data_IF_413052883451
#
_entry.id   IF_413052883451
#
_cell.length_a   1.000
_cell.length_b   1.000
_cell.length_c   1.000
_cell.angle_alpha   90.00
_cell.angle_beta   90.00
_cell.angle_gamma   90.00
#
_symmetry.space_group_name_H-M   'P 1'
#
loop_
_entity.id
_entity.type
_entity.pdbx_description
1 polymer ?
#
# COMPACT_ATOMS: atom_id res chain seq x y z
N UNK A 1 13.60 -33.93 19.26
CA UNK A 1 12.61 -34.30 18.72
C UNK A 1 11.43 -34.22 19.70
N UNK A 2 11.62 -34.28 21.19
CA UNK A 2 10.96 -33.91 22.15
C UNK A 2 10.06 -32.68 22.06
N UNK A 3 10.81 -31.39 21.94
CA UNK A 3 10.91 -29.87 21.55
C UNK A 3 9.71 -29.20 20.58
N UNK A 4 9.64 -30.26 19.58
CA UNK A 4 9.33 -30.02 18.03
C UNK A 4 7.90 -30.15 17.78
N UNK A 5 7.55 -31.56 18.76
CA UNK A 5 6.12 -31.67 19.14
C UNK A 5 5.57 -30.64 20.07
N UNK A 6 6.31 -30.76 20.85
CA UNK A 6 5.71 -29.41 22.08
C UNK A 6 5.39 -28.15 21.41
N UNK A 7 6.21 -27.63 20.62
CA UNK A 7 6.37 -26.09 19.46
C UNK A 7 5.06 -26.65 18.50
N UNK A 8 5.21 -27.81 17.77
CA UNK A 8 3.92 -27.71 17.12
C UNK A 8 2.95 -27.78 17.93
N UNK A 9 2.65 -28.37 18.91
CA UNK A 9 1.28 -28.30 20.12
C UNK A 9 0.70 -26.95 20.44
N UNK A 10 1.47 -26.23 20.76
CA UNK A 10 1.31 -24.90 21.04
C UNK A 10 1.17 -23.79 19.76
N UNK A 11 1.27 -24.16 18.47
CA UNK A 11 1.59 -23.26 18.10
C UNK A 11 0.27 -23.62 16.76
N UNK A 12 -0.46 -24.99 16.83
CA UNK A 12 -1.68 -25.60 16.16
C UNK A 12 -2.74 -24.92 16.50
N UNK A 13 -3.47 -24.70 17.83
CA UNK A 13 -4.13 -24.16 18.10
C UNK A 13 -4.71 -22.59 16.56
N UNK A 14 -3.50 -21.79 16.92
CA UNK A 14 -3.70 -20.91 16.42
C UNK A 14 -3.35 -21.18 14.77
N UNK A 15 -2.96 -21.58 14.28
CA UNK A 15 -2.78 -22.41 13.29
C UNK A 15 -4.16 -22.70 12.03
N UNK A 16 -4.80 -23.71 13.07
CA UNK A 16 -6.22 -24.53 12.80
C UNK A 16 -7.18 -23.23 12.82
N UNK A 17 -7.38 -22.25 13.77
CA UNK A 17 -7.98 -20.94 13.68
C UNK A 17 -7.58 -20.02 12.28
N UNK A 18 -6.25 -20.02 11.72
CA UNK A 18 -6.45 -19.17 10.91
C UNK A 18 -6.72 -19.72 9.82
N UNK A 19 -6.17 -20.99 9.36
CA UNK A 19 -6.75 -21.81 8.36
C UNK A 19 -8.25 -21.66 8.28
N UNK A 20 -8.80 -21.81 9.48
CA UNK A 20 -10.52 -21.78 9.60
C UNK A 20 -10.79 -20.64 9.26
N UNK A 21 -10.62 -19.30 9.42
CA UNK A 21 -11.01 -18.22 9.34
C UNK A 21 -10.57 -17.24 7.88
N UNK A 22 -9.30 -17.72 7.84
CA UNK A 22 -8.57 -16.80 6.34
C UNK A 22 -8.86 -18.11 5.57
N UNK A 23 -8.46 -19.55 5.73
CA UNK A 23 -8.47 -20.47 3.89
C UNK A 23 -9.98 -20.51 4.29
N UNK A 24 -10.70 -20.84 4.59
CA UNK A 24 -11.97 -21.32 4.55
C UNK A 24 -12.85 -20.29 3.10
N UNK A 25 -12.84 -19.09 3.14
CA UNK A 25 -13.16 -18.08 2.72
C UNK A 25 -12.27 -17.67 1.47
N UNK A 26 -11.20 -18.18 1.31
CA UNK A 26 -10.26 -18.42 0.08
C UNK A 26 -10.54 -19.61 -0.65
N UNK A 27 -10.82 -20.33 0.23
CA UNK A 27 -11.25 -21.91 -0.29
C UNK A 27 -13.25 -21.56 -1.32
N UNK A 28 -13.46 -20.94 -0.86
CA UNK A 28 -14.70 -20.64 -1.27
C UNK A 28 -14.68 -19.58 -2.47
N UNK A 29 -14.01 -18.44 -2.28
CA UNK A 29 -13.81 -17.95 -3.81
C UNK A 29 -13.24 -18.62 -4.31
N UNK A 30 -12.21 -19.49 -4.92
CA UNK A 30 -11.46 -20.63 -5.35
C UNK A 30 -12.36 -21.54 -6.03
N UNK A 31 -13.37 -21.85 -5.59
CA UNK A 31 -14.68 -22.75 -5.51
C UNK A 31 -15.72 -22.02 -6.83
N UNK A 32 -15.97 -20.26 -6.18
CA UNK A 32 -16.97 -19.60 -7.26
C UNK A 32 -16.43 -19.13 -8.10
N UNK A 33 -14.93 -19.33 -8.20
CA UNK A 33 -14.60 -18.48 -9.58
C UNK A 33 -14.51 -19.74 -10.58
N UNK A 34 -14.68 -21.22 -10.28
CA UNK A 34 -15.32 -22.28 -11.52
C UNK A 34 -16.70 -21.90 -11.69
N UNK A 35 -17.47 -21.38 -11.05
CA UNK A 35 -19.18 -21.38 -11.49
C UNK A 35 -19.28 -20.49 -11.64
N UNK A 36 -20.98 -20.42 -12.17
CA UNK A 36 -21.69 -19.49 -13.06
C UNK A 36 -22.59 -18.90 -11.37
N UNK A 37 -22.25 -18.24 -10.50
CA UNK A 37 -23.52 -17.72 -9.68
C UNK A 37 -23.62 -16.14 -9.89
N UNK A 38 -24.85 -16.22 -10.02
CA UNK A 38 -24.88 -14.48 -9.90
C UNK A 38 -25.63 -13.92 -8.60
N UNK A 39 -26.48 -14.59 -7.74
CA UNK A 39 -26.95 -14.06 -6.69
C UNK A 39 -26.58 -14.59 -5.95
N UNK A 40 -26.02 -13.90 -4.25
CA UNK A 40 -25.94 -14.81 -3.36
C UNK A 40 -26.98 -15.71 -2.97
N UNK A 41 -26.94 -16.87 -2.58
CA UNK A 41 -28.04 -18.02 -2.12
C UNK A 41 -28.19 -18.74 -3.71
N UNK A 42 -28.13 -18.20 -4.90
CA UNK A 42 -28.41 -18.91 -6.02
C UNK A 42 -27.41 -20.29 -6.37
N UNK A 43 -28.10 -21.49 -6.77
CA UNK A 43 -27.37 -22.31 -7.23
C UNK A 43 -26.34 -22.25 -8.34
N UNK A 44 -25.28 -23.10 -7.77
CA UNK A 44 -23.97 -22.28 -9.18
C UNK A 44 -24.12 -23.47 -9.63
N UNK A 45 -23.77 -23.36 -10.89
CA UNK A 45 -23.40 -24.43 -11.98
C UNK A 45 -22.25 -24.31 -12.31
N UNK A 46 -21.34 -25.26 -12.31
CA UNK A 46 -19.83 -25.22 -12.86
C UNK A 46 -19.38 -25.27 -14.17
N UNK A 47 -18.68 -24.68 -14.40
CA UNK A 47 -18.48 -23.65 -15.39
C UNK A 47 -17.10 -23.64 -16.38
N UNK A 48 -16.34 -23.88 -15.33
CA UNK A 48 -14.92 -24.62 -15.62
C UNK A 48 -14.21 -23.11 -15.42
N UNK A 49 -12.85 -22.63 -16.83
CA UNK A 49 -12.61 -21.62 -16.91
C UNK A 49 -12.82 -20.38 -17.36
N UNK A 50 -14.71 -20.50 -17.63
CA UNK A 50 -15.16 -19.55 -18.42
C UNK A 50 -15.24 -17.96 -17.93
N UNK A 51 -15.02 -17.84 -16.73
CA UNK A 51 -14.95 -16.82 -15.93
C UNK A 51 -13.62 -16.07 -16.30
N UNK A 52 -12.50 -17.16 -16.16
CA UNK A 52 -11.36 -16.61 -16.08
C UNK A 52 -11.04 -16.10 -17.84
N UNK A 53 -11.71 -16.86 -18.88
CA UNK A 53 -11.88 -16.37 -19.82
C UNK A 53 -12.42 -15.18 -20.75
N UNK A 54 -13.58 -14.84 -19.70
CA UNK A 54 -14.46 -13.55 -19.69
C UNK A 54 -13.71 -12.86 -19.44
N UNK A 55 -12.70 -12.55 -18.11
CA UNK A 55 -12.15 -11.46 -17.04
C UNK A 55 -10.96 -11.34 -17.92
N UNK A 56 -10.56 -12.49 -18.58
CA UNK A 56 -8.90 -11.67 -18.95
C UNK A 56 -8.79 -11.36 -20.63
N UNK A 57 -9.86 -11.98 -21.39
CA UNK A 57 -10.51 -11.58 -22.15
C UNK A 57 -11.15 -9.88 -22.57
N UNK A 58 -11.85 -9.31 -21.45
CA UNK A 58 -12.11 -7.99 -21.30
C UNK A 58 -11.19 -7.21 -20.58
N UNK A 59 -11.15 -5.94 -21.47
CA UNK A 59 -10.24 -4.62 -20.94
C UNK A 59 -10.66 -4.05 -19.41
N UNK A 60 -11.85 -4.30 -19.41
CA UNK A 60 -12.11 -3.87 -17.19
C UNK A 60 -10.80 -4.21 -16.37
N UNK A 61 -10.22 -5.54 -16.41
CA UNK A 61 -9.61 -6.42 -15.64
C UNK A 61 -8.02 -5.66 -15.89
N UNK A 62 -8.00 -5.46 -17.15
CA UNK A 62 -6.45 -4.83 -17.39
C UNK A 62 -6.14 -3.16 -17.13
N UNK A 63 -7.62 -2.98 -17.34
CA UNK A 63 -7.40 -1.50 -17.21
C UNK A 63 -7.12 -1.33 -15.22
N UNK A 64 -7.88 -2.05 -14.44
CA UNK A 64 -7.97 -1.81 -12.86
C UNK A 64 -6.30 -2.43 -12.70
N UNK A 65 -5.86 -3.78 -13.62
CA UNK A 65 -4.40 -3.69 -13.20
C UNK A 65 -3.80 -2.50 -13.25
N UNK A 66 -3.72 -2.02 -14.32
CA UNK A 66 -2.37 -0.53 -14.39
C UNK A 66 -2.87 0.34 -13.84
N UNK A 67 -4.25 0.36 -13.24
CA UNK A 67 -4.09 1.70 -11.89
C UNK A 67 -3.64 0.78 -11.07
N UNK A 68 -4.06 -0.12 -10.41
CA UNK A 68 -3.17 -0.98 -9.60
C UNK A 68 -2.16 -0.81 -9.19
N UNK A 69 -1.23 -1.07 -10.27
CA UNK A 69 0.25 -0.95 -10.28
C UNK A 69 0.60 0.80 -10.69
N UNK A 70 -0.20 1.65 -10.93
CA UNK A 70 0.25 3.09 -11.08
C UNK A 70 -0.26 3.53 -9.58
N UNK A 71 -0.83 3.33 -8.68
CA UNK A 71 -1.60 3.50 -7.09
C UNK A 71 -0.32 2.94 -6.45
N UNK A 72 0.23 1.39 -6.25
CA UNK A 72 1.26 0.99 -6.10
C UNK A 72 2.77 1.49 -5.61
N UNK A 73 3.12 2.12 -7.43
CA UNK A 73 4.18 2.71 -7.60
C UNK A 73 4.65 4.12 -6.93
N UNK A 74 3.61 4.66 -7.70
CA UNK A 74 3.33 6.34 -7.02
C UNK A 74 3.28 6.02 -5.59
N UNK A 75 2.58 5.54 -4.83
CA UNK A 75 2.48 5.28 -3.24
C UNK A 75 4.02 4.96 -2.82
N UNK A 76 4.76 4.07 -3.39
CA UNK A 76 5.60 3.80 -3.14
C UNK A 76 6.94 4.60 -3.16
N UNK A 77 7.07 5.30 -4.25
CA UNK A 77 7.81 6.32 -4.67
C UNK A 77 7.35 7.45 -3.25
N UNK A 78 6.48 8.05 -3.59
CA UNK A 78 6.17 9.26 -2.93
C UNK A 78 6.35 9.26 -1.32
N UNK A 79 5.88 7.63 -0.37
CA UNK A 79 6.33 8.00 0.62
C UNK A 79 7.48 7.50 1.18
N UNK A 80 8.18 6.58 0.37
CA UNK A 80 10.01 6.45 0.54
C UNK A 80 10.31 7.45 0.39
N UNK A 81 10.15 8.75 -0.31
CA UNK A 81 10.77 9.92 -0.40
C UNK A 81 10.68 10.80 0.21
N UNK A 82 9.24 11.00 1.28
CA UNK A 82 8.73 12.10 2.43
C UNK A 82 9.43 11.11 3.46
N UNK A 83 8.81 10.14 4.05
CA UNK A 83 9.90 9.01 4.50
C UNK A 83 11.21 8.65 4.79
N UNK A 84 12.21 9.19 3.95
CA UNK A 84 13.65 9.00 3.95
C UNK A 84 14.33 10.81 4.36
N UNK A 85 13.52 11.61 4.05
CA UNK A 85 13.54 13.03 4.35
C UNK A 85 13.39 13.10 6.03
N UNK A 86 12.27 12.98 6.19
CA UNK A 86 11.92 12.69 7.34
C UNK A 86 12.64 12.12 8.32
N UNK A 87 12.74 10.69 8.26
CA UNK A 87 13.86 10.11 9.35
C UNK A 87 15.30 10.68 8.78
N UNK A 88 15.56 10.72 8.01
CA UNK A 88 17.16 11.71 7.99
C UNK A 88 16.94 12.93 9.05
N UNK A 89 15.97 13.37 9.03
CA UNK A 89 16.25 15.03 10.04
C UNK A 89 15.75 14.73 11.43
N UNK A 90 14.90 13.37 11.64
CA UNK A 90 14.54 12.49 13.29
C UNK A 90 15.63 11.76 13.27
N UNK A 91 16.55 11.44 12.92
CA UNK A 91 17.68 11.04 12.95
C UNK A 91 18.73 11.52 13.80
N UNK A 92 18.75 13.09 13.53
CA UNK A 92 19.48 13.66 13.69
C UNK A 92 19.38 14.68 15.32
N UNK A 93 20.56 14.62 16.33
CA UNK A 93 20.36 15.14 17.79
C UNK A 93 20.10 16.79 17.97
N UNK A 94 18.56 17.20 18.10
CA UNK A 94 18.12 18.55 17.86
C UNK A 94 17.27 18.57 19.68
N UNK A 95 16.95 19.82 19.97
CA UNK A 95 16.01 19.85 20.85
C UNK A 95 14.81 19.80 20.27
N UNK A 96 13.86 18.78 21.20
CA UNK A 96 12.41 18.39 20.66
C UNK A 96 12.54 17.35 19.53
N UNK A 97 12.99 16.80 19.31
CA UNK A 97 13.35 15.79 18.48
C UNK A 97 12.48 14.48 19.16
N UNK A 98 12.53 13.93 20.02
CA UNK A 98 10.90 13.00 20.86
C UNK A 98 9.95 13.18 20.42
N UNK A 99 9.60 15.02 20.90
CA UNK A 99 8.13 15.91 20.61
C UNK A 99 7.94 15.16 18.73
N UNK A 100 8.97 15.87 17.94
CA UNK A 100 8.72 15.43 16.71
C UNK A 100 8.25 13.95 16.20
N UNK A 101 9.33 12.94 16.73
CA UNK A 101 8.45 11.54 16.20
C UNK A 101 7.12 11.33 16.87
N UNK A 102 6.85 11.80 18.17
CA UNK A 102 5.14 11.50 18.95
C UNK A 102 4.32 12.10 17.67
N UNK A 103 4.72 13.44 17.34
CA UNK A 103 3.80 13.87 16.27
C UNK A 103 3.46 13.76 14.97
N UNK A 104 4.67 12.77 14.59
CA UNK A 104 4.43 12.06 13.28
C UNK A 104 3.86 11.01 13.64
N UNK A 105 3.82 10.24 14.34
CA UNK A 105 2.72 9.11 15.09
C UNK A 105 1.49 9.42 14.78
N UNK A 106 1.38 10.67 15.41
CA UNK A 106 -0.34 10.88 15.53
C UNK A 106 -1.11 10.47 14.68
N UNK A 107 -0.37 11.46 13.15
CA UNK A 107 -1.00 11.18 11.82
C UNK A 107 -1.50 9.53 11.81
N UNK A 108 -0.83 9.03 12.09
CA UNK A 108 -1.07 7.58 11.16
C UNK A 108 -2.15 6.50 12.45
N UNK A 109 -2.34 7.49 13.43
CA UNK A 109 -3.49 6.73 14.02
C UNK A 109 -4.84 7.41 13.86
N UNK A 110 -4.87 8.28 12.95
CA UNK A 110 -6.33 8.57 12.61
C UNK A 110 -6.95 7.79 12.18
N UNK A 111 -8.43 7.39 12.76
CA UNK A 111 -9.41 6.13 11.64
C UNK A 111 -9.19 6.28 9.87
N UNK A 112 -9.23 5.95 9.04
CA UNK A 112 -9.50 6.24 7.70
C UNK A 112 -10.57 7.14 7.44
N UNK A 113 -12.01 6.88 8.19
CA UNK A 113 -12.88 7.31 7.57
C UNK A 113 -12.87 8.51 8.36
N UNK A 114 -12.22 8.91 9.57
CA UNK A 114 -12.03 10.25 9.97
C UNK A 114 -10.98 11.15 8.68
N UNK A 115 -10.11 10.89 8.39
CA UNK A 115 -8.93 11.23 7.60
C UNK A 115 -10.02 11.68 5.71
N UNK A 116 -10.63 10.82 5.18
CA UNK A 116 -11.73 10.74 4.20
C UNK A 116 -12.16 11.98 4.66
N UNK A 117 -13.29 12.45 5.92
CA UNK A 117 -13.89 13.31 6.29
C UNK A 117 -13.27 14.57 5.99
N UNK A 118 -12.43 14.64 6.63
CA UNK A 118 -11.49 15.76 6.65
C UNK A 118 -10.45 16.29 5.44
N UNK A 119 -10.73 15.33 4.09
CA UNK A 119 -9.03 16.14 3.29
C UNK A 119 -10.57 16.14 1.87
N UNK A 120 -12.05 15.20 2.10
CA UNK A 120 -13.00 15.59 1.41
C UNK A 120 -13.39 17.09 1.31
N UNK A 121 -13.70 17.53 2.82
CA UNK A 121 -14.07 18.92 3.19
C UNK A 121 -12.89 20.15 2.77
N UNK A 122 -11.11 19.69 3.40
CA UNK A 122 -10.61 20.55 3.10
C UNK A 122 -10.20 20.76 1.24
N UNK A 123 -10.72 19.72 0.41
CA UNK A 123 -10.05 19.74 -0.87
C UNK A 123 -11.69 20.30 -1.73
N UNK A 124 -12.51 20.34 -1.11
CA UNK A 124 -13.94 20.78 -1.55
C UNK A 124 -13.38 21.95 -2.61
N UNK A 125 -13.86 22.22 -3.66
CA UNK A 125 -14.09 23.44 -4.73
C UNK A 125 -15.18 24.21 -4.12
N UNK A 126 -16.22 24.07 -3.42
CA UNK A 126 -17.02 24.94 -2.87
C UNK A 126 -17.07 25.38 -0.99
N UNK A 127 -16.39 25.48 -0.35
CA UNK A 127 -15.83 25.63 0.87
C UNK A 127 -15.10 24.51 1.30
N UNK A 128 -13.92 24.01 0.76
CA UNK A 128 -12.66 23.70 1.45
C UNK A 128 -12.02 24.62 1.53
N UNK A 129 -10.58 24.76 2.81
CA UNK A 129 -9.93 25.70 2.91
C UNK A 129 -8.53 25.83 2.11
N UNK A 130 -8.35 24.43 1.13
CA UNK A 130 -7.30 24.12 0.40
C UNK A 130 -7.21 25.27 -1.17
N UNK A 131 -8.29 25.72 -1.65
CA UNK A 131 -8.34 26.31 -2.81
C UNK A 131 -8.37 28.14 -2.20
N UNK A 132 -8.56 28.25 -1.49
CA UNK A 132 -8.29 29.95 -1.03
C UNK A 132 -7.35 29.89 -0.93
N UNK A 133 -6.44 29.00 0.15
CA UNK A 133 -4.97 29.01 0.76
C UNK A 133 -4.46 28.96 -0.71
N UNK A 134 -4.39 28.17 -1.94
CA UNK A 134 -3.21 28.16 -2.95
C UNK A 134 -3.62 29.58 -3.84
N UNK A 135 -4.82 30.21 -3.77
CA UNK A 135 -5.48 31.62 -4.83
C UNK A 135 -4.39 32.64 -3.76
N UNK A 136 -4.62 32.49 -2.18
CA UNK A 136 -4.35 33.26 -2.12
C UNK A 136 -2.29 33.55 -1.95
N UNK A 137 -1.86 32.41 -1.71
CA UNK A 137 -0.39 32.13 -2.43
C UNK A 137 -0.07 32.53 -3.64
N UNK A 138 -0.79 32.43 -4.62
CA UNK A 138 -0.11 32.72 -5.84
C UNK A 138 -0.28 31.56 -6.53
N UNK A 139 -0.69 30.59 -6.05
CA UNK A 139 -0.51 28.82 -6.49
C UNK A 139 -1.11 28.43 -7.78
N UNK A 140 -2.62 28.73 -7.50
CA UNK A 140 -3.41 28.90 -8.56
C UNK A 140 -4.69 29.94 -9.08
N UNK A 141 -4.80 30.63 -10.31
CA UNK A 141 -5.86 31.67 -10.20
C UNK A 141 -7.47 31.43 -9.91
N UNK A 142 -7.82 30.28 -10.06
CA UNK A 142 -8.78 29.94 -9.80
C UNK A 142 -9.20 28.53 -9.01
N UNK A 143 -10.60 28.70 -8.06
CA UNK A 143 -10.66 26.92 -7.37
C UNK A 143 -10.41 25.50 -8.63
N UNK A 144 -9.92 24.41 -8.12
CA UNK A 144 -9.69 23.61 -8.67
C UNK A 144 -10.39 22.46 -8.30
N UNK A 145 -11.23 21.41 -9.19
CA UNK A 145 -11.74 20.56 -8.51
C UNK A 145 -10.85 19.03 -8.96
N UNK A 146 -9.97 18.46 -7.46
CA UNK A 146 -9.35 17.91 -6.95
C UNK A 146 -9.30 16.56 -7.65
N UNK A 147 -10.70 16.51 -7.41
CA UNK A 147 -11.54 15.05 -7.94
C UNK A 147 -12.21 14.83 -9.31
N UNK A 148 -12.14 16.04 -9.92
CA UNK A 148 -13.16 16.74 -11.26
C UNK A 148 -12.28 15.58 -12.12
N UNK A 149 -11.30 15.95 -12.42
CA UNK A 149 -10.49 15.10 -13.53
C UNK A 149 -9.83 13.83 -13.07
N UNK A 150 -9.40 13.02 -14.88
CA UNK A 150 -9.10 11.61 -14.02
C UNK A 150 -7.61 11.39 -13.73
N UNK A 151 -6.74 12.68 -13.74
CA UNK A 151 -5.39 12.59 -13.46
C UNK A 151 -5.25 13.58 -11.99
N UNK A 152 -6.24 14.40 -11.56
CA UNK A 152 -6.35 14.95 -10.86
C UNK A 152 -6.91 14.19 -9.25
N UNK A 153 -7.65 13.63 -9.84
CA UNK A 153 -8.59 12.11 -8.65
C UNK A 153 -7.26 11.04 -8.37
N UNK A 154 -6.55 10.52 -9.48
CA UNK A 154 -5.94 9.84 -8.86
C UNK A 154 -4.72 10.25 -8.01
N UNK A 155 -3.93 11.43 -8.43
CA UNK A 155 -2.63 12.16 -8.00
C UNK A 155 -3.08 12.42 -6.68
N UNK A 156 -4.30 13.22 -6.31
CA UNK A 156 -4.98 13.63 -4.85
C UNK A 156 -5.16 12.22 -4.01
N UNK A 157 -5.91 11.11 -4.44
CA UNK A 157 -5.81 10.19 -3.56
C UNK A 157 -4.23 9.80 -3.16
N UNK A 158 -3.08 9.36 -4.25
CA UNK A 158 -2.20 9.30 -3.96
C UNK A 158 -0.97 9.89 -2.83
N UNK A 159 -1.00 11.22 -2.76
CA UNK A 159 -0.61 12.11 -2.10
C UNK A 159 -1.26 11.90 -0.48
N UNK A 160 -2.75 12.15 -0.55
CA UNK A 160 -3.72 11.96 0.96
C UNK A 160 -3.07 10.72 1.35
N UNK A 161 -3.27 9.16 0.31
CA UNK A 161 -2.53 7.65 1.09
C UNK A 161 -0.99 8.05 1.69
N UNK A 162 -0.09 8.79 0.48
CA UNK A 162 0.95 9.00 1.14
C UNK A 162 1.46 9.55 2.59
N UNK A 163 0.21 10.72 2.34
CA UNK A 163 0.55 11.53 3.52
C UNK A 163 -0.30 10.57 4.70
N UNK A 164 -0.81 9.78 4.96
CA UNK A 164 -1.46 8.72 6.12
C UNK A 164 -0.35 7.81 6.23
N UNK A 165 0.39 7.43 5.11
CA UNK A 165 1.36 6.30 5.53
C UNK A 165 2.30 6.58 5.74
N UNK A 166 3.15 7.68 5.12
CA UNK A 166 4.82 7.90 5.61
C UNK A 166 4.76 8.25 6.73
N UNK A 167 4.38 8.44 7.91
CA UNK A 167 4.69 8.52 8.88
C UNK A 167 5.21 6.84 9.86
N UNK A 168 4.33 5.89 9.65
CA UNK A 168 4.91 4.50 9.62
C UNK A 168 5.96 4.07 8.68
N UNK A 169 6.16 4.62 7.28
CA UNK A 169 7.30 4.50 6.60
C UNK A 169 8.67 4.93 7.28
N UNK A 170 8.61 6.15 7.74
CA UNK A 170 9.53 6.94 8.56
C UNK A 170 10.11 6.13 9.53
N UNK A 171 8.93 5.86 10.82
CA UNK A 171 9.43 4.98 11.97
C UNK A 171 10.61 4.01 11.22
N UNK A 172 9.75 2.86 10.24
CA UNK A 172 10.70 2.06 9.94
C UNK A 172 12.15 2.41 9.55
N UNK A 173 11.94 3.60 8.61
CA UNK A 173 13.71 3.78 8.07
C UNK A 173 13.99 4.28 8.99
N UNK A 174 13.80 5.34 10.12
CA UNK A 174 14.86 5.60 11.09
C UNK A 174 15.08 4.33 12.13
N UNK A 175 14.03 3.32 12.11
CA UNK A 175 14.98 2.70 13.11
C UNK A 175 16.10 1.70 12.26
N UNK A 176 16.15 1.46 10.92
CA UNK A 176 16.59 1.31 10.01
C UNK A 176 18.25 2.19 10.17
N UNK A 177 18.09 3.60 10.26
CA UNK A 177 19.23 4.61 10.64
C UNK A 177 19.88 4.09 11.87
N UNK A 178 19.07 4.01 12.95
CA UNK A 178 19.47 3.88 14.20
C UNK A 178 20.60 2.74 14.69
N UNK A 179 20.13 1.52 13.40
CA UNK A 179 21.36 0.58 13.40
C UNK A 179 22.88 1.06 12.59
N UNK A 180 23.25 1.78 12.26
CA UNK A 180 24.14 2.35 11.27
C UNK A 180 24.54 2.67 12.94
N UNK A 181 25.97 1.91 13.01
CA UNK A 181 27.38 2.40 13.81
C UNK A 181 27.77 3.63 13.82
N UNK A 182 28.12 4.18 14.73
CA UNK A 182 27.93 5.85 14.80
C UNK A 182 29.42 6.21 14.43
N UNK A 183 30.41 5.24 14.65
CA UNK A 183 32.06 4.58 14.66
C UNK A 183 31.83 4.73 12.61
N UNK A 184 31.33 4.55 12.00
CA UNK A 184 31.46 4.70 10.68
C UNK A 184 31.35 6.01 10.04
N UNK A 185 30.99 6.63 10.38
CA UNK A 185 30.58 8.69 10.20
C UNK A 185 31.54 9.43 11.11
N UNK A 186 32.13 9.14 12.07
CA UNK A 186 33.29 9.09 12.58
C UNK A 186 34.19 8.86 11.62
N UNK A 187 34.79 7.93 11.30
CA UNK A 187 35.53 7.33 10.19
C UNK A 187 35.75 8.10 9.36
N UNK A 188 34.63 7.92 8.79
CA UNK A 188 34.10 9.01 7.37
C UNK A 188 34.41 10.41 7.41
N UNK A 189 34.35 10.98 8.47
CA UNK A 189 34.93 12.55 8.78
C UNK A 189 36.13 12.90 9.14
N UNK A 190 36.81 12.09 9.46
CA UNK A 190 38.62 11.81 9.57
C UNK A 190 38.90 11.68 8.26
N UNK A 191 38.37 10.75 7.25
CA UNK A 191 39.13 10.83 6.06
C UNK A 191 38.50 12.06 5.25
N UNK A 192 37.47 12.78 5.70
CA UNK A 192 37.22 14.47 4.69
C UNK A 192 36.00 13.84 4.00
N UNK A 193 35.40 12.86 4.59
CA UNK A 193 33.93 12.60 3.58
C UNK A 193 33.09 13.84 3.69
N UNK A 194 32.68 14.26 2.25
CA UNK A 194 31.47 15.37 2.60
C UNK A 194 30.06 14.15 3.15
N UNK A 195 29.26 15.21 3.25
CA UNK A 195 27.63 14.51 3.90
C UNK A 195 26.96 14.12 2.73
N UNK A 196 27.46 14.19 1.48
CA UNK A 196 26.33 13.65 0.35
C UNK A 196 27.31 12.65 0.12
N UNK A 197 29.03 12.18 0.47
CA UNK A 197 29.78 10.89 0.27
C UNK A 197 28.97 9.89 1.53
N UNK A 198 29.34 10.28 2.75
CA UNK A 198 28.82 9.85 3.85
C UNK A 198 27.07 9.16 3.37
N UNK A 199 26.20 9.73 2.86
CA UNK A 199 25.18 9.54 2.75
C UNK A 199 25.20 8.28 1.58
N UNK A 200 25.90 8.46 0.69
CA UNK A 200 26.06 7.58 -0.78
C UNK A 200 26.81 6.06 -0.10
N UNK A 201 27.95 6.41 0.60
CA UNK A 201 28.82 5.13 0.71
C UNK A 201 28.30 4.32 2.37
N UNK A 202 27.65 4.91 2.87
CA UNK A 202 27.55 4.27 4.14
C UNK A 202 26.01 4.58 4.74
N UNK A 203 25.33 5.60 4.34
CA UNK A 203 23.68 5.62 4.87
C UNK A 203 22.78 4.67 3.99
N UNK A 204 23.16 4.61 2.56
CA UNK A 204 22.07 3.91 1.28
C UNK A 204 22.54 2.57 1.59
N UNK A 205 23.46 2.00 1.10
CA UNK A 205 23.87 0.50 1.36
C UNK A 205 23.14 -0.26 2.70
N UNK A 206 23.64 0.70 3.72
CA UNK A 206 23.59 -0.06 4.92
C UNK A 206 21.64 -0.10 5.33
N UNK A 207 20.93 0.86 4.90
CA UNK A 207 19.18 1.28 4.60
C UNK A 207 19.07 0.11 3.95
N UNK A 208 19.54 -0.38 2.95
CA UNK A 208 18.48 -1.15 1.65
C UNK A 208 18.30 -2.59 1.90
N UNK A 209 18.38 -2.92 3.24
CA UNK A 209 17.79 -4.34 3.61
C UNK A 209 16.35 -3.35 4.52
N UNK A 210 16.47 -2.64 4.47
CA UNK A 210 14.84 -1.99 5.20
C UNK A 210 14.23 -1.09 4.64
N UNK A 211 14.93 -1.00 3.79
CA UNK A 211 14.31 -0.62 2.00
C UNK A 211 13.68 -1.70 1.12
N UNK A 212 14.20 -2.79 1.21
CA UNK A 212 13.39 -3.94 0.70
C UNK A 212 12.56 -4.42 1.58
N UNK A 213 12.38 -5.02 2.78
CA UNK A 213 11.55 -4.95 3.15
C UNK A 213 10.34 -4.21 3.33
N UNK A 214 10.74 -2.79 3.23
CA UNK A 214 9.56 -1.55 3.02
C UNK A 214 9.15 -1.89 1.62
N UNK A 215 9.67 -2.13 0.76
CA UNK A 215 9.25 -2.08 -0.70
C UNK A 215 8.38 -3.17 -0.82
N UNK A 216 8.46 -4.50 -0.03
CA UNK A 216 7.87 -5.76 -0.40
C UNK A 216 6.46 -5.37 0.63
N UNK A 217 6.64 -5.25 2.16
CA UNK A 217 5.27 -5.02 2.98
C UNK A 217 4.27 -4.22 2.54
N UNK A 218 4.67 -2.48 2.27
CA UNK A 218 4.76 -1.77 1.01
C UNK A 218 3.55 -1.99 -0.25
N UNK A 219 4.33 -3.15 -0.90
CA UNK A 219 3.38 -2.99 -2.04
C UNK A 219 1.98 -4.22 -1.80
N UNK A 220 2.67 -4.84 -0.50
CA UNK A 220 1.36 -5.75 -0.31
C UNK A 220 0.39 -5.27 0.42
N UNK A 221 0.24 -3.66 1.07
CA UNK A 221 -0.31 -3.43 1.99
C UNK A 221 -1.00 -2.20 0.94
N UNK A 222 -0.38 -1.36 0.12
CA UNK A 222 -0.58 -0.25 -0.31
C UNK A 222 -1.78 -1.17 -1.86
N UNK A 223 -1.46 -2.38 -2.33
CA UNK A 223 -1.83 -3.03 -3.43
C UNK A 223 -3.67 -3.59 -2.91
N UNK A 224 -4.05 -3.77 -1.51
CA UNK A 224 -4.95 -4.06 -0.97
C UNK A 224 -5.72 -2.82 -0.18
N UNK A 225 -5.15 -1.90 -0.82
CA UNK A 225 -6.18 -0.19 -0.10
C UNK A 225 -7.34 -0.48 -1.01
N UNK A 226 -8.51 -0.46 -0.58
CA UNK A 226 -9.57 0.11 -1.22
C UNK A 226 -10.77 1.57 -0.52
N UNK A 227 -10.82 1.09 1.19
CA UNK A 227 -11.40 1.90 1.90
C UNK A 227 -11.06 3.89 1.91
N UNK A 228 -9.84 4.33 1.27
CA UNK A 228 -9.42 5.59 0.61
C UNK A 228 -10.30 5.71 -0.63
N UNK A 229 -10.10 5.19 -1.53
CA UNK A 229 -10.31 5.38 -2.36
C UNK A 229 -12.02 4.75 -3.09
N UNK A 230 -12.02 4.30 -2.54
CA UNK A 230 -13.94 3.93 -2.47
C UNK A 230 -14.43 5.15 -1.39
N UNK A 231 -13.91 5.08 -0.32
CA UNK A 231 -14.72 6.85 0.40
C UNK A 231 -14.74 7.70 -0.25
N UNK A 232 -13.31 8.43 -0.98
CA UNK A 232 -13.25 9.64 -1.58
C UNK A 232 -13.87 9.54 -3.29
N UNK A 233 -13.70 8.92 -3.84
CA UNK A 233 -13.85 8.67 -5.09
C UNK A 233 -14.99 7.70 -5.77
N UNK A 234 -15.30 6.59 -5.21
CA UNK A 234 -15.85 5.50 -5.53
C UNK A 234 -15.27 4.75 -6.79
N UNK A 235 -14.31 5.12 -7.08
CA UNK A 235 -13.50 4.76 -8.72
C UNK A 235 -13.60 5.22 -9.87
N UNK A 236 -14.70 6.66 -9.24
CA UNK A 236 -14.48 7.55 -10.22
C UNK A 236 -12.99 8.70 -10.37
N UNK A 237 -13.46 9.68 -11.66
CA UNK A 237 -14.42 9.64 -12.23
C UNK A 237 -14.47 8.84 -13.52
N UNK A 238 -15.21 8.34 -14.35
CA UNK A 238 -14.90 7.38 -15.45
C UNK A 238 -14.01 6.21 -15.22
N UNK A 239 -13.86 5.59 -13.66
CA UNK A 239 -13.60 4.68 -13.74
C UNK A 239 -11.74 5.02 -13.11
N UNK A 240 -11.16 5.79 -13.59
CA UNK A 240 -10.16 6.87 -13.21
C UNK A 240 -9.33 6.10 -12.24
N UNK A 241 -9.80 5.97 -11.07
CA UNK A 241 -9.07 5.23 -9.53
C UNK A 241 -9.87 4.46 -9.31
N UNK A 242 -10.63 3.11 -10.33
CA UNK A 242 -10.40 1.99 -10.16
C UNK A 242 -9.81 0.71 -10.27
N UNK A 243 -9.26 0.60 -9.01
CA UNK A 243 -7.59 -0.46 -8.78
C UNK A 243 -8.95 -1.65 -8.58
N UNK A 244 -8.06 -2.78 -8.62
CA UNK A 244 -8.43 -4.41 -8.41
C UNK A 244 -9.51 -3.99 -7.53
N UNK A 245 -8.96 -3.96 -6.00
CA UNK A 245 -9.87 -4.45 -5.11
C UNK A 245 -11.18 -3.79 -5.37
N UNK A 246 -11.44 -2.05 -5.82
CA UNK A 246 -12.48 -1.57 -6.05
C UNK A 246 -13.57 -2.42 -6.83
N UNK A 247 -12.56 -2.75 -8.00
CA UNK A 247 -13.36 -3.41 -9.11
C UNK A 247 -13.92 -4.79 -8.90
N UNK A 248 -13.18 -5.44 -7.86
CA UNK A 248 -14.01 -6.54 -7.29
C UNK A 248 -15.24 -6.06 -6.51
N UNK A 249 -15.06 -5.12 -5.77
CA UNK A 249 -16.01 -4.83 -4.84
C UNK A 249 -17.76 -4.30 -5.58
N UNK A 250 -17.34 -3.71 -6.54
CA UNK A 250 -17.70 -3.15 -7.80
C UNK A 250 -18.31 -4.11 -8.77
N UNK A 251 -17.92 -5.17 -8.82
CA UNK A 251 -18.52 -6.31 -9.70
C UNK A 251 -19.16 -7.55 -8.50
N UNK A 252 -18.57 -7.67 -7.55
CA UNK A 252 -19.81 -8.41 -6.64
C UNK A 252 -20.87 -7.71 -5.83
N UNK A 253 -20.96 -6.45 -5.29
CA UNK A 253 -22.08 -5.66 -4.58
C UNK A 253 -22.63 -4.85 -5.29
N UNK A 254 -22.13 -4.14 -6.40
CA UNK A 254 -23.31 -3.19 -7.48
C UNK A 254 -23.44 -3.92 -8.57
N UNK A 255 -22.77 -4.83 -9.02
CA UNK A 255 -22.88 -5.82 -10.30
C UNK A 255 -23.63 -6.99 -10.02
N UNK A 256 -23.75 -7.33 -8.40
CA UNK A 256 -23.95 -9.11 -8.19
C UNK A 256 -23.40 -9.96 -9.02
N UNK A 257 -22.49 -10.06 -9.41
CA UNK A 257 -21.40 -11.06 -10.33
C UNK A 257 -20.28 -11.94 -9.47
N UNK A 258 -21.04 -12.54 -8.51
CA UNK A 258 -20.19 -13.13 -7.72
C UNK A 258 -18.74 -13.77 -7.73
N UNK A 259 -19.21 -14.52 -9.32
CA UNK A 259 -18.25 -15.62 -9.88
C UNK A 259 -16.98 -14.78 -10.11
N UNK A 260 -17.35 -13.73 -11.00
CA UNK A 260 -16.74 -12.60 -11.62
C UNK A 260 -15.61 -12.16 -10.90
N UNK A 261 -16.23 -11.45 -9.59
CA UNK A 261 -15.74 -10.99 -8.69
C UNK A 261 -14.99 -12.06 -8.03
N UNK A 262 -15.18 -13.43 -7.36
CA UNK A 262 -14.01 -14.70 -7.05
C UNK A 262 -13.13 -14.51 -8.22
N UNK A 263 -13.23 -15.14 -9.34
CA UNK A 263 -12.08 -15.10 -10.35
C UNK A 263 -10.79 -13.62 -10.25
N UNK A 264 -11.38 -12.18 -10.31
CA UNK A 264 -10.92 -11.32 -10.05
C UNK A 264 -10.26 -10.98 -8.85
N UNK A 265 -10.78 -11.68 -7.57
CA UNK A 265 -9.75 -11.71 -6.28
C UNK A 265 -8.68 -13.12 -6.24
N UNK A 266 -9.07 -14.16 -7.01
CA UNK A 266 -8.37 -15.37 -7.26
C UNK A 266 -7.28 -14.80 -8.18
N UNK A 267 -7.15 -14.73 -9.67
CA UNK A 267 -6.29 -14.01 -10.20
C UNK A 267 -5.24 -12.77 -9.50
N UNK A 268 -5.89 -11.84 -8.32
CA UNK A 268 -5.11 -10.88 -8.17
C UNK A 268 -4.42 -11.60 -7.05
N UNK A 269 -4.94 -12.71 -6.13
CA UNK A 269 -4.25 -13.15 -5.06
C UNK A 269 -2.82 -13.94 -5.62
N UNK A 270 -3.41 -14.37 -7.12
CA UNK A 270 -1.69 -15.29 -7.93
C UNK A 270 -1.19 -14.51 -8.09
N UNK A 271 -1.12 -13.04 -8.71
CA UNK A 271 -0.71 -11.97 -9.04
C UNK A 271 0.13 -11.49 -7.57
N UNK A 272 -0.12 -11.58 -6.61
CA UNK A 272 0.76 -11.03 -5.06
C UNK A 272 0.91 -12.59 -4.70
N UNK A 273 0.74 -12.95 -4.62
CA UNK A 273 1.52 -14.55 -3.92
C UNK A 273 2.48 -14.32 -4.99
N UNK A 274 3.06 -14.34 -6.60
CA UNK A 274 4.06 -14.77 -7.49
C UNK A 274 4.74 -13.91 -7.11
N UNK A 275 4.19 -12.23 -6.63
CA UNK A 275 5.25 -10.83 -6.55
C UNK A 275 5.96 -11.18 -5.03
N UNK A 276 5.26 -11.76 -4.04
CA UNK A 276 5.86 -11.86 -2.95
C UNK A 276 6.92 -13.09 -2.63
N UNK A 277 6.76 -13.91 -3.71
CA UNK A 277 8.01 -15.03 -3.68
C UNK A 277 8.84 -14.70 -4.62
N UNK A 278 8.42 -13.68 -5.78
CA UNK A 278 10.18 -13.22 -6.32
C UNK A 278 10.95 -12.22 -5.65
N UNK A 279 10.47 -11.87 -4.97
CA UNK A 279 10.96 -10.10 -3.96
C UNK A 279 11.56 -11.09 -3.35
N UNK A 280 10.82 -12.21 -2.08
CA UNK A 280 11.21 -12.71 -1.12
C UNK A 280 12.58 -13.19 -1.61
N UNK A 281 12.68 -14.38 -2.72
CA UNK A 281 13.95 -15.02 -3.41
C UNK A 281 14.83 -14.56 -3.81
N UNK A 282 14.53 -12.82 -4.59
CA UNK A 282 15.51 -12.06 -4.57
C UNK A 282 16.47 -11.25 -3.33
N UNK A 283 15.43 -11.46 -2.09
CA UNK A 283 16.13 -10.48 -1.17
C UNK A 283 16.85 -12.40 -0.54
N UNK A 284 16.63 -12.46 -0.37
CA UNK A 284 17.81 -14.33 0.31
C UNK A 284 19.05 -14.64 -0.56
N UNK A 285 18.39 -14.19 -2.11
CA UNK A 285 20.10 -14.46 -2.74
C UNK A 285 20.61 -13.01 -3.09
N UNK A 286 20.80 -12.02 -2.46
CA UNK A 286 21.06 -10.78 -2.12
C UNK A 286 22.10 -10.80 -0.95
N UNK A 287 21.42 -11.60 0.49
CA UNK A 287 21.64 -11.93 1.88
C UNK A 287 22.73 -12.92 1.72
N UNK A 288 22.65 -13.97 0.68
CA UNK A 288 23.91 -15.27 0.67
C UNK A 288 24.97 -14.63 -0.12
N UNK A 289 24.66 -13.42 -0.84
CA UNK A 289 26.37 -12.92 -1.73
C UNK A 289 27.02 -11.80 -0.91
N UNK A 290 26.65 -11.73 0.43
CA UNK A 290 26.94 -10.35 0.88
C UNK A 290 28.05 -11.61 2.46
#
# INVERSE_FOLDING_TARGET
MKNTTLAFAFVSPALLFLLAVLGWPLVQAAILSFQDVGVIGSEGHFIGLGNYATILGGAGFWRALGRSVVWVLSNAVVQTLLALAAALILNQKFPGVRIARTWIILTWIVPTVVVVIIWRWLLSSSGGMINPLLIQAGVIERPVGFFATREGAMTTLIMINSWRWFPFTTLMMLAGLMRIPGDLYEAARIDGAGTFQRFKRITWPLLQPTLMVLGVIGTLLSFNVFDVIWLLTAGGPSSATQTLPVLIYETAFKGYRLSEAATISVLTSILLMGFAFLTTRAMTAAEADR
#
